data_IF_913211613923
#
_entry.id   IF_913211613923
#
_cell.length_a   1.000
_cell.length_b   1.000
_cell.length_c   1.000
_cell.angle_alpha   90.00
_cell.angle_beta   90.00
_cell.angle_gamma   90.00
#
_symmetry.space_group_name_H-M   'P 1'
#
loop_
_entity.id
_entity.type
_entity.pdbx_description
1 polymer ?
#
# COMPACT_ATOMS: atom_id res chain seq x y z
N UNK A 1 -76.30 -129.78 18.43
CA UNK A 1 -76.26 -128.61 18.50
C UNK A 1 -74.90 -127.59 18.77
N UNK A 2 -74.69 -127.62 17.48
CA UNK A 2 -73.13 -127.57 17.64
C UNK A 2 -72.55 -125.87 17.68
N UNK A 3 -71.76 -125.49 18.72
CA UNK A 3 -71.23 -124.24 19.37
C UNK A 3 -70.39 -124.45 18.44
N UNK A 4 -70.62 -123.07 17.62
CA UNK A 4 -69.31 -122.54 16.56
C UNK A 4 -68.88 -121.17 16.79
N UNK A 5 -67.88 -121.56 17.78
CA UNK A 5 -67.02 -120.31 18.38
C UNK A 5 -65.31 -119.94 17.62
N UNK A 6 -65.49 -119.62 16.42
CA UNK A 6 -64.48 -119.23 15.59
C UNK A 6 -64.42 -118.11 14.77
N UNK A 7 -65.30 -117.18 15.07
CA UNK A 7 -64.71 -115.46 14.56
C UNK A 7 -65.12 -114.10 15.18
N UNK A 8 -65.41 -113.97 16.35
CA UNK A 8 -65.89 -112.61 17.25
C UNK A 8 -64.20 -112.00 17.49
N UNK A 9 -62.86 -112.92 18.00
CA UNK A 9 -62.43 -112.29 18.01
C UNK A 9 -61.00 -111.81 17.34
N UNK A 10 -61.40 -111.90 15.99
CA UNK A 10 -60.49 -111.45 15.00
C UNK A 10 -60.57 -110.45 14.59
N UNK A 11 -62.45 -109.97 14.41
CA UNK A 11 -62.64 -107.78 13.88
C UNK A 11 -62.49 -107.75 15.29
N UNK A 12 -63.02 -107.65 16.21
CA UNK A 12 -62.64 -106.40 17.57
C UNK A 12 -60.94 -106.56 17.48
N UNK A 13 -59.95 -107.54 17.38
CA UNK A 13 -58.38 -107.40 17.14
C UNK A 13 -58.15 -106.04 16.08
N UNK A 14 -58.46 -106.70 15.17
CA UNK A 14 -58.36 -106.10 13.47
C UNK A 14 -58.84 -104.37 14.31
N UNK A 15 -60.27 -104.28 14.48
CA UNK A 15 -60.32 -102.66 14.61
C UNK A 15 -59.80 -102.35 15.47
N UNK A 16 -59.53 -102.90 16.82
CA UNK A 16 -58.43 -101.95 17.79
C UNK A 16 -56.97 -102.21 17.12
N UNK A 17 -56.48 -102.87 16.55
CA UNK A 17 -55.35 -102.72 15.74
C UNK A 17 -55.45 -101.64 15.30
N UNK A 18 -56.14 -101.26 14.20
CA UNK A 18 -56.42 -100.43 13.18
C UNK A 18 -56.80 -99.00 14.05
N UNK A 19 -57.59 -98.88 14.80
CA UNK A 19 -57.44 -97.68 16.00
C UNK A 19 -56.55 -97.63 16.29
N UNK A 20 -55.59 -98.19 16.56
CA UNK A 20 -54.06 -98.28 17.42
C UNK A 20 -53.26 -97.29 16.27
N UNK A 21 -53.13 -97.88 15.38
CA UNK A 21 -52.41 -97.42 14.11
C UNK A 21 -52.69 -96.48 13.40
N UNK A 22 -53.86 -95.64 13.84
CA UNK A 22 -54.73 -94.06 13.64
C UNK A 22 -54.03 -93.17 14.53
N UNK A 23 -54.14 -93.95 16.06
CA UNK A 23 -53.94 -92.98 17.11
C UNK A 23 -52.13 -92.91 17.61
N UNK A 24 -51.49 -93.58 16.76
CA UNK A 24 -49.83 -93.93 16.50
C UNK A 24 -49.76 -92.95 15.13
N UNK A 25 -50.17 -93.20 14.45
CA UNK A 25 -49.69 -91.58 13.41
C UNK A 25 -50.49 -90.39 13.70
N UNK A 26 -51.34 -90.32 14.22
CA UNK A 26 -52.07 -88.99 14.96
C UNK A 26 -50.75 -88.14 15.59
N UNK A 27 -50.79 -89.05 16.56
CA UNK A 27 -49.33 -88.90 17.74
C UNK A 27 -48.10 -88.37 17.09
N UNK A 28 -47.59 -89.32 16.01
CA UNK A 28 -46.49 -88.95 15.34
C UNK A 28 -46.68 -87.81 14.32
N UNK A 29 -47.68 -87.23 13.65
CA UNK A 29 -48.32 -85.88 13.28
C UNK A 29 -48.51 -84.80 14.24
N UNK A 30 -48.72 -85.10 15.48
CA UNK A 30 -48.48 -84.00 16.62
C UNK A 30 -47.35 -84.05 17.03
N UNK A 31 -46.58 -85.08 16.72
CA UNK A 31 -45.14 -85.02 17.64
C UNK A 31 -44.52 -84.06 16.14
N UNK A 32 -44.27 -84.46 15.07
CA UNK A 32 -44.04 -83.88 14.06
C UNK A 32 -44.29 -82.03 13.76
N UNK A 33 -45.69 -81.96 14.61
CA UNK A 33 -46.12 -80.08 14.25
C UNK A 33 -45.50 -79.51 15.34
N UNK A 34 -45.05 -80.61 16.45
CA UNK A 34 -45.12 -79.82 17.62
C UNK A 34 -43.21 -79.31 17.82
N UNK A 35 -42.15 -80.69 16.93
CA UNK A 35 -41.57 -79.86 16.94
C UNK A 35 -41.25 -78.79 15.34
N UNK A 36 -42.29 -79.08 14.30
CA UNK A 36 -41.95 -77.79 13.70
C UNK A 36 -42.30 -76.42 14.28
N UNK A 37 -42.81 -76.54 15.10
CA UNK A 37 -43.26 -75.35 16.30
C UNK A 37 -42.06 -74.90 16.67
N UNK A 38 -41.84 -75.88 17.64
CA UNK A 38 -40.00 -75.52 18.55
C UNK A 38 -39.07 -74.93 17.30
N UNK A 39 -39.13 -75.57 16.07
CA UNK A 39 -37.90 -74.87 14.98
C UNK A 39 -38.48 -73.72 14.63
N UNK A 40 -39.40 -73.26 14.76
CA UNK A 40 -40.32 -71.74 14.04
C UNK A 40 -39.93 -70.93 15.21
N UNK A 41 -40.54 -71.72 16.12
CA UNK A 41 -40.20 -70.72 17.80
C UNK A 41 -38.64 -70.30 17.33
N UNK A 42 -37.73 -71.26 17.39
CA UNK A 42 -35.80 -71.43 17.44
C UNK A 42 -35.57 -69.98 16.32
N UNK A 43 -36.37 -70.12 15.40
CA UNK A 43 -35.98 -69.32 14.05
C UNK A 43 -36.58 -68.12 14.42
N UNK A 44 -37.62 -67.86 15.21
CA UNK A 44 -37.90 -66.39 15.38
C UNK A 44 -37.32 -65.88 16.60
N UNK A 45 -36.45 -66.67 17.18
CA UNK A 45 -35.96 -65.68 18.47
C UNK A 45 -34.48 -65.76 18.17
N UNK A 46 -33.87 -66.55 16.69
CA UNK A 46 -32.79 -66.26 16.16
C UNK A 46 -32.56 -64.63 15.45
N UNK A 47 -34.01 -65.04 14.82
CA UNK A 47 -34.07 -63.91 13.73
C UNK A 47 -34.23 -62.21 14.61
N UNK A 48 -34.97 -62.29 15.79
CA UNK A 48 -35.22 -61.32 16.45
C UNK A 48 -34.03 -60.93 17.25
N UNK A 49 -32.74 -61.74 17.67
CA UNK A 49 -31.24 -61.35 18.33
C UNK A 49 -30.81 -60.61 16.93
N UNK A 50 -31.10 -61.01 15.88
CA UNK A 50 -30.08 -60.82 14.53
C UNK A 50 -30.60 -59.38 14.74
N UNK A 51 -31.76 -58.90 14.60
CA UNK A 51 -32.20 -57.71 14.09
C UNK A 51 -32.19 -57.02 15.68
N UNK A 52 -32.36 -57.36 16.87
CA UNK A 52 -32.04 -56.65 17.61
C UNK A 52 -29.97 -56.50 17.64
N UNK A 53 -29.76 -56.96 17.26
CA UNK A 53 -28.10 -56.97 17.10
C UNK A 53 -28.04 -55.76 15.64
N UNK A 54 -28.70 -55.82 15.32
CA UNK A 54 -28.45 -54.63 13.82
C UNK A 54 -29.11 -53.13 14.47
N UNK A 55 -30.02 -53.04 15.42
CA UNK A 55 -30.58 -52.01 15.68
C UNK A 55 -30.42 -51.64 17.28
N UNK A 56 -30.09 -52.55 18.33
CA UNK A 56 -29.50 -52.14 19.51
C UNK A 56 -28.25 -52.37 19.90
N UNK A 57 -27.58 -51.11 20.10
CA UNK A 57 -26.60 -51.28 20.63
C UNK A 57 -24.70 -51.53 20.13
N UNK A 58 -24.11 -50.55 19.20
CA UNK A 58 -23.17 -51.13 18.44
C UNK A 58 -23.60 -51.53 17.45
N UNK A 59 -24.85 -51.30 16.51
CA UNK A 59 -25.13 -52.19 15.38
C UNK A 59 -24.33 -51.90 14.20
N UNK A 60 -24.50 -52.18 12.90
CA UNK A 60 -24.46 -51.81 11.54
C UNK A 60 -24.88 -50.76 11.14
N UNK A 61 -26.02 -50.32 11.77
CA UNK A 61 -26.47 -48.72 11.42
C UNK A 61 -25.95 -47.50 12.27
N UNK A 62 -25.75 -47.80 13.45
CA UNK A 62 -24.95 -46.76 14.22
C UNK A 62 -23.27 -46.46 13.38
N UNK A 63 -22.78 -47.51 13.00
CA UNK A 63 -21.52 -47.56 12.29
C UNK A 63 -21.66 -47.02 11.01
N UNK A 64 -22.80 -46.84 10.33
CA UNK A 64 -23.01 -46.37 8.88
C UNK A 64 -23.09 -45.15 9.38
N UNK A 65 -24.62 -44.67 10.32
CA UNK A 65 -24.33 -43.16 10.45
C UNK A 65 -23.23 -42.17 11.40
N UNK A 66 -22.53 -43.10 11.92
CA UNK A 66 -21.22 -42.87 12.41
C UNK A 66 -20.18 -42.38 11.29
N UNK A 67 -19.93 -43.16 10.30
CA UNK A 67 -19.44 -43.48 8.98
C UNK A 67 -20.04 -41.94 8.16
N UNK A 68 -21.04 -41.80 8.10
CA UNK A 68 -21.48 -40.92 7.36
C UNK A 68 -21.45 -39.52 7.79
N UNK A 69 -21.04 -38.99 8.98
CA UNK A 69 -21.26 -37.92 9.91
C UNK A 69 -19.70 -37.52 10.19
N UNK A 70 -18.78 -38.97 9.93
CA UNK A 70 -17.41 -38.37 9.60
C UNK A 70 -17.16 -38.48 8.08
N UNK A 71 -17.77 -38.39 7.65
CA UNK A 71 -17.08 -38.28 6.26
C UNK A 71 -17.66 -37.00 5.80
N UNK A 72 -19.21 -36.68 6.13
CA UNK A 72 -19.54 -34.84 6.30
C UNK A 72 -18.80 -34.11 6.98
N UNK A 73 -17.96 -34.61 8.06
CA UNK A 73 -16.71 -34.08 8.88
C UNK A 73 -15.83 -33.60 7.79
N UNK A 74 -15.46 -34.88 7.26
CA UNK A 74 -14.30 -34.79 6.88
C UNK A 74 -14.30 -33.58 5.45
N UNK A 75 -15.38 -33.90 4.64
CA UNK A 75 -15.55 -33.24 3.94
C UNK A 75 -15.69 -31.61 4.04
N UNK A 76 -16.26 -31.24 4.98
CA UNK A 76 -16.32 -29.40 5.43
C UNK A 76 -14.86 -29.37 5.96
N UNK A 77 -14.19 -29.96 6.67
CA UNK A 77 -12.71 -30.21 6.92
C UNK A 77 -12.01 -29.75 5.49
N UNK A 78 -11.99 -30.31 4.76
CA UNK A 78 -11.22 -29.94 3.20
C UNK A 78 -11.36 -29.02 2.66
N UNK A 79 -12.80 -27.93 2.52
CA UNK A 79 -13.48 -27.21 2.25
C UNK A 79 -12.75 -25.90 2.74
N UNK A 80 -12.74 -26.43 4.51
CA UNK A 80 -12.22 -25.24 4.95
C UNK A 80 -10.65 -25.09 5.07
N UNK A 81 -10.20 -26.22 4.75
CA UNK A 81 -8.51 -26.46 4.41
C UNK A 81 -8.60 -25.62 3.61
N UNK A 82 -9.17 -26.04 2.17
CA UNK A 82 -8.71 -25.12 1.01
C UNK A 82 -9.06 -23.68 0.68
N UNK A 83 -10.19 -23.12 1.42
CA UNK A 83 -10.45 -21.36 2.07
C UNK A 83 -9.25 -21.11 2.51
N UNK A 84 -8.72 -22.18 3.63
CA UNK A 84 -7.80 -21.56 4.46
C UNK A 84 -6.22 -21.30 3.62
N UNK A 85 -6.33 -22.86 2.74
CA UNK A 85 -4.77 -22.27 2.13
C UNK A 85 -5.06 -21.23 0.48
N UNK A 86 -6.08 -20.80 0.49
CA UNK A 86 -6.62 -19.36 -0.73
C UNK A 86 -5.72 -18.32 -0.15
N UNK A 87 -6.67 -18.16 1.40
CA UNK A 87 -5.98 -17.02 1.84
C UNK A 87 -4.67 -16.56 2.15
N UNK A 88 -3.94 -17.88 2.51
CA UNK A 88 -2.70 -17.79 2.63
C UNK A 88 -2.17 -17.44 1.84
N UNK A 89 -2.22 -18.13 0.51
CA UNK A 89 -1.39 -17.80 -0.90
C UNK A 89 -2.10 -16.27 -1.28
N UNK A 90 -3.29 -15.75 -0.47
CA UNK A 90 -3.32 -14.57 -1.13
C UNK A 90 -2.42 -13.25 -0.32
N UNK A 91 -2.52 -13.51 1.04
CA UNK A 91 -1.43 -13.27 1.73
C UNK A 91 -0.05 -12.91 1.54
N UNK A 92 0.67 -14.57 0.76
CA UNK A 92 1.78 -14.59 0.20
C UNK A 92 2.11 -13.40 -0.93
N UNK A 93 0.95 -13.14 -1.90
CA UNK A 93 1.17 -12.30 -2.68
C UNK A 93 1.34 -10.86 -2.46
N UNK A 94 0.25 -10.60 -1.79
CA UNK A 94 0.19 -9.31 -0.70
C UNK A 94 1.45 -8.82 0.26
N UNK A 95 2.02 -9.91 0.73
CA UNK A 95 3.42 -9.59 1.10
C UNK A 95 4.74 -9.07 0.41
N UNK A 96 4.82 -10.15 -0.57
CA UNK A 96 5.90 -9.91 -1.88
C UNK A 96 5.19 -8.14 -2.49
N UNK A 97 4.05 -8.24 -2.57
CA UNK A 97 3.79 -6.69 -3.41
C UNK A 97 4.18 -5.83 -2.28
N UNK A 98 3.74 -5.97 -1.67
CA UNK A 98 4.44 -5.06 -0.22
C UNK A 98 6.00 -4.34 -0.11
N UNK A 99 6.50 -5.56 -0.21
CA UNK A 99 8.10 -5.69 -0.10
C UNK A 99 8.44 -4.97 -1.37
N UNK A 100 8.00 -5.62 -2.08
CA UNK A 100 8.32 -4.50 -3.73
C UNK A 100 8.26 -3.02 -3.02
N UNK A 101 7.04 -2.53 -3.25
CA UNK A 101 6.67 -1.13 -2.59
C UNK A 101 7.83 -0.51 -1.73
N UNK A 102 8.61 -1.20 -0.85
CA UNK A 102 8.99 -0.86 0.45
C UNK A 102 10.35 -0.57 -0.08
N UNK A 103 10.47 -1.26 -1.07
CA UNK A 103 11.84 -0.93 -1.75
C UNK A 103 12.28 -0.03 -2.65
N UNK A 104 11.08 0.55 -3.54
CA UNK A 104 11.09 1.35 -4.13
C UNK A 104 11.12 2.98 -3.27
N UNK A 105 10.21 2.33 -2.09
CA UNK A 105 10.12 3.95 -0.81
C UNK A 105 11.53 3.95 -0.65
N UNK A 106 12.27 2.85 -0.38
CA UNK A 106 13.87 3.26 0.15
C UNK A 106 14.47 3.31 -0.77
N UNK A 107 14.45 2.93 -2.02
CA UNK A 107 15.12 3.70 -3.15
C UNK A 107 14.98 5.47 -3.17
N UNK A 108 13.96 5.95 -3.21
CA UNK A 108 13.65 7.34 -3.26
C UNK A 108 13.84 7.85 -2.38
N UNK A 109 14.02 7.33 -0.70
CA UNK A 109 14.16 7.91 0.43
C UNK A 109 15.78 8.33 0.34
N UNK A 110 16.62 7.45 -0.28
CA UNK A 110 18.04 7.32 -0.72
C UNK A 110 18.38 8.37 -1.59
N UNK A 111 17.54 8.01 -2.95
CA UNK A 111 17.99 9.46 -3.58
C UNK A 111 17.45 10.61 -2.94
N UNK A 112 16.55 10.76 -2.36
CA UNK A 112 16.10 12.25 -1.78
C UNK A 112 17.32 12.70 -0.58
N UNK A 113 17.66 11.57 -0.11
CA UNK A 113 18.30 12.23 1.12
C UNK A 113 19.85 12.67 0.73
N UNK A 114 20.21 12.10 -0.50
CA UNK A 114 21.41 12.20 -1.39
C UNK A 114 21.26 13.56 -2.07
N UNK A 115 20.30 14.06 -2.49
CA UNK A 115 19.75 15.02 -3.00
C UNK A 115 20.79 16.17 -2.32
N UNK A 116 19.66 15.68 -1.30
CA UNK A 116 19.70 17.19 0.21
C UNK A 116 20.76 17.29 0.87
N UNK A 117 21.70 15.80 1.17
CA UNK A 117 22.68 16.28 1.93
C UNK A 117 24.22 16.56 0.40
N UNK A 118 24.01 16.57 -0.38
CA UNK A 118 25.05 16.66 -1.86
C UNK A 118 24.53 17.85 -2.95
N UNK A 119 23.60 18.22 -2.84
CA UNK A 119 22.73 19.11 -3.61
C UNK A 119 22.80 20.15 -2.94
N UNK A 120 21.46 19.87 -1.88
CA UNK A 120 20.74 20.96 -1.30
C UNK A 120 22.08 21.70 -0.19
N UNK A 121 22.36 20.98 0.68
CA UNK A 121 23.27 21.47 1.73
C UNK A 121 25.02 21.92 1.07
N UNK A 122 25.00 20.83 0.41
CA UNK A 122 26.71 21.40 -0.39
C UNK A 122 26.45 22.54 -0.81
N UNK A 123 25.67 23.07 -2.03
CA UNK A 123 25.61 24.01 -2.95
C UNK A 123 24.97 25.26 -1.93
N UNK A 124 24.58 24.98 -0.69
CA UNK A 124 23.49 26.16 -0.36
C UNK A 124 24.97 26.93 0.54
N UNK A 125 26.17 25.80 1.07
CA UNK A 125 27.12 26.43 1.43
C UNK A 125 28.07 27.06 0.58
N UNK A 126 28.38 26.40 0.08
CA UNK A 126 29.61 27.36 -1.32
C UNK A 126 28.90 28.52 -1.86
N UNK A 127 26.95 28.27 -2.03
CA UNK A 127 26.46 29.81 -2.61
C UNK A 127 27.13 31.18 -1.75
N UNK A 128 26.88 30.35 0.10
CA UNK A 128 26.49 31.55 0.64
C UNK A 128 27.97 32.06 1.39
N UNK A 129 29.21 30.98 0.94
CA UNK A 129 30.72 31.06 1.31
C UNK A 129 31.00 31.86 0.36
N UNK A 130 30.74 32.16 -1.22
CA UNK A 130 31.18 32.84 -2.12
C UNK A 130 29.97 34.30 -2.37
N UNK A 131 29.38 34.14 -1.11
CA UNK A 131 28.58 35.48 -1.42
C UNK A 131 27.08 36.03 -3.05
N UNK A 132 26.99 34.57 -3.70
CA UNK A 132 26.06 34.04 -3.99
C UNK A 132 24.58 33.55 -3.53
N UNK A 133 23.79 34.89 -4.07
CA UNK A 133 22.00 34.71 -3.40
C UNK A 133 21.55 33.58 -3.98
N UNK A 134 21.54 32.51 -2.99
CA UNK A 134 20.61 31.59 -2.85
C UNK A 134 19.31 31.11 -3.04
N UNK A 135 18.45 32.12 -4.39
CA UNK A 135 17.38 32.20 -4.25
C UNK A 135 17.07 30.69 -4.99
N UNK A 136 17.62 29.92 -5.57
CA UNK A 136 17.75 27.94 -6.09
C UNK A 136 16.45 27.70 -5.02
N UNK A 137 16.54 28.25 -3.81
CA UNK A 137 15.97 27.16 -2.76
C UNK A 137 14.38 27.81 -2.85
N UNK A 138 14.01 29.13 -3.76
CA UNK A 138 12.66 29.36 -3.36
C UNK A 138 12.08 29.14 -4.48
N UNK A 139 11.33 28.57 -3.95
CA UNK A 139 10.21 27.38 -5.24
C UNK A 139 9.69 28.62 -6.31
N UNK A 140 9.47 28.24 -7.51
CA UNK A 140 9.83 29.00 -8.65
C UNK A 140 8.37 30.04 -8.37
N UNK A 141 7.82 29.42 -7.91
CA UNK A 141 5.59 30.71 -8.05
C UNK A 141 6.22 31.46 -7.07
N UNK A 142 7.31 32.10 -5.82
CA UNK A 142 7.55 32.52 -4.92
C UNK A 142 8.69 33.60 -4.92
N UNK A 143 9.60 33.13 -6.54
CA UNK A 143 10.56 34.10 -6.86
C UNK A 143 10.20 35.13 -7.56
N UNK A 144 9.27 35.57 -7.93
CA UNK A 144 8.67 36.62 -8.56
C UNK A 144 8.09 37.81 -7.42
N UNK A 145 7.54 36.83 -6.20
CA UNK A 145 7.15 37.88 -5.43
C UNK A 145 8.27 38.41 -3.77
N UNK A 146 9.41 37.36 -4.01
CA UNK A 146 10.26 37.70 -3.28
C UNK A 146 11.72 38.72 -4.42
N UNK A 147 11.21 38.52 -5.32
CA UNK A 147 11.91 39.64 -5.94
C UNK A 147 10.95 41.04 -6.17
N UNK A 148 10.09 41.34 -5.92
CA UNK A 148 9.06 42.28 -5.83
C UNK A 148 9.37 42.97 -4.57
N UNK A 149 9.60 41.86 -3.25
CA UNK A 149 9.71 42.61 -2.26
C UNK A 149 11.08 43.16 -2.17
N UNK A 150 12.42 42.73 -2.54
CA UNK A 150 13.50 43.14 -2.39
C UNK A 150 13.58 44.79 -3.24
N UNK A 151 13.21 44.81 -4.32
CA UNK A 151 13.35 46.02 -4.97
C UNK A 151 12.64 47.18 -4.36
N UNK A 152 11.85 46.83 -4.12
CA UNK A 152 10.66 47.24 -3.03
C UNK A 152 11.42 48.20 -1.98
N UNK A 153 12.32 47.33 -1.09
CA UNK A 153 12.88 47.91 0.01
C UNK A 153 14.51 48.72 -0.38
N UNK A 154 14.49 48.19 -1.61
CA UNK A 154 16.09 48.69 -2.73
C UNK A 154 15.91 50.18 -2.64
N UNK A 155 14.27 50.18 -2.75
CA UNK A 155 13.93 51.29 -3.34
C UNK A 155 14.63 51.74 -5.01
N UNK A 156 14.65 50.58 -5.82
CA UNK A 156 15.06 50.83 -7.06
C UNK A 156 14.22 49.98 -8.38
N UNK A 157 13.82 51.71 -9.11
CA UNK A 157 12.77 51.32 -10.03
C UNK A 157 13.57 50.75 -11.05
N UNK A 158 12.83 49.33 -11.90
CA UNK A 158 13.50 48.81 -12.93
C UNK A 158 12.28 49.22 -13.80
N UNK A 159 12.91 49.98 -14.96
CA UNK A 159 12.08 50.26 -16.15
C UNK A 159 11.55 48.70 -17.23
N UNK A 160 10.19 48.78 -16.95
CA UNK A 160 9.72 47.35 -17.55
C UNK A 160 10.24 46.98 -19.24
N UNK A 161 11.31 48.06 -19.77
CA UNK A 161 11.55 47.36 -20.95
C UNK A 161 12.88 47.21 -21.20
N UNK A 162 13.42 46.82 -20.30
CA UNK A 162 15.51 46.44 -20.49
C UNK A 162 15.38 44.99 -20.51
N UNK A 163 15.10 44.56 -21.60
CA UNK A 163 15.21 42.76 -21.61
C UNK A 163 17.01 42.33 -21.68
N UNK A 164 17.52 43.47 -21.36
CA UNK A 164 18.94 42.60 -21.27
C UNK A 164 19.74 42.24 -19.73
N UNK A 165 18.90 42.48 -18.82
CA UNK A 165 19.54 41.82 -17.37
C UNK A 165 18.31 41.13 -16.58
N UNK A 166 18.41 39.61 -16.82
CA UNK A 166 16.98 39.23 -15.85
C UNK A 166 17.25 39.92 -14.52
N UNK A 167 15.76 40.18 -14.28
CA UNK A 167 15.48 40.77 -12.72
C UNK A 167 16.77 40.27 -11.58
N UNK A 168 16.57 39.02 -11.89
CA UNK A 168 17.44 38.40 -10.72
C UNK A 168 18.96 38.11 -10.41
N UNK A 169 19.74 38.45 -11.87
CA UNK A 169 21.21 38.33 -11.93
C UNK A 169 21.29 40.14 -11.29
N UNK A 170 20.30 40.78 -11.89
CA UNK A 170 20.32 42.45 -11.01
C UNK A 170 20.41 42.32 -9.15
N UNK A 171 19.57 41.78 -8.78
CA UNK A 171 19.05 41.49 -7.15
C UNK A 171 20.55 41.16 -6.65
N UNK A 172 21.34 40.14 -7.48
CA UNK A 172 22.37 39.16 -6.78
C UNK A 172 23.73 39.65 -7.04
N UNK A 173 23.63 41.14 -8.03
CA UNK A 173 24.39 41.78 -7.98
C UNK A 173 24.73 42.77 -6.69
N UNK A 174 23.61 43.13 -6.48
CA UNK A 174 23.59 43.99 -5.12
C UNK A 174 23.39 43.46 -3.64
N UNK A 175 23.66 41.76 -3.88
CA UNK A 175 24.10 41.33 -2.56
C UNK A 175 25.64 41.98 -2.11
N UNK A 176 25.63 42.21 -0.99
CA UNK A 176 26.55 42.51 -0.34
C UNK A 176 27.32 41.12 0.38
N UNK A 177 26.32 40.04 1.48
CA UNK A 177 26.50 39.36 1.79
C UNK A 177 25.29 38.39 2.39
N UNK A 178 25.39 37.55 2.64
CA UNK A 178 24.40 36.55 3.20
C UNK A 178 24.78 35.97 4.57
N UNK A 179 24.00 35.27 5.34
CA UNK A 179 24.35 34.49 6.69
C UNK A 179 22.84 33.43 6.82
N UNK A 180 23.76 32.17 7.52
CA UNK A 180 22.36 31.31 7.80
C UNK A 180 22.89 31.59 9.24
N UNK A 181 21.65 31.65 10.51
CA UNK A 181 21.24 31.10 11.58
C UNK A 181 20.33 30.03 11.70
N UNK A 182 21.01 28.97 12.26
CA UNK A 182 20.05 28.18 12.64
C UNK A 182 19.54 28.25 14.45
N UNK A 183 17.96 28.08 14.65
CA UNK A 183 17.24 28.74 15.76
C UNK A 183 17.22 27.94 15.98
N UNK A 184 17.28 27.00 17.46
CA UNK A 184 17.02 25.49 17.68
C UNK A 184 15.61 25.70 18.39
N UNK A 185 14.75 25.14 18.40
CA UNK A 185 13.51 24.81 18.78
C UNK A 185 13.09 24.47 20.60
N UNK A 186 13.88 25.54 21.60
CA UNK A 186 14.02 25.07 22.50
C UNK A 186 12.89 25.03 23.16
N UNK A 187 12.05 23.27 22.98
CA UNK A 187 10.81 23.09 24.11
C UNK A 187 11.31 21.06 24.08
N UNK A 188 11.12 20.64 25.62
CA UNK A 188 11.24 19.24 25.80
C UNK A 188 9.94 19.05 25.33
N UNK A 189 9.12 19.13 24.33
CA UNK A 189 8.28 17.79 23.72
C UNK A 189 8.49 18.75 22.01
N UNK A 190 10.13 17.59 21.77
CA UNK A 190 9.82 16.95 20.29
C UNK A 190 8.55 15.59 20.01
N UNK A 191 7.87 15.78 20.04
CA UNK A 191 7.00 14.36 19.27
C UNK A 191 7.57 13.74 18.02
N UNK A 192 7.53 12.63 18.42
CA UNK A 192 8.23 12.17 16.75
C UNK A 192 7.41 12.43 15.16
N UNK A 193 8.56 13.00 15.15
CA UNK A 193 8.40 13.96 13.74
C UNK A 193 8.13 15.34 13.73
N UNK A 194 8.75 15.94 15.02
CA UNK A 194 8.55 17.74 15.24
C UNK A 194 9.65 17.92 14.92
N UNK A 195 9.58 19.90 14.11
CA UNK A 195 10.30 20.43 13.42
C UNK A 195 11.62 20.74 14.94
N UNK A 196 12.53 20.62 14.05
CA UNK A 196 14.30 20.61 15.19
C UNK A 196 14.51 22.19 15.23
N UNK A 197 14.10 22.95 14.32
CA UNK A 197 14.41 24.39 14.44
C UNK A 197 14.01 24.96 13.31
N UNK A 198 14.43 26.27 13.40
CA UNK A 198 14.18 27.08 12.01
C UNK A 198 15.84 27.51 11.65
N UNK A 199 15.50 27.15 10.60
CA UNK A 199 16.73 28.06 9.53
C UNK A 199 16.73 28.98 8.68
N UNK A 200 17.14 30.51 9.51
CA UNK A 200 16.84 31.44 8.81
C UNK A 200 18.23 31.83 7.74
N UNK A 201 17.68 32.30 6.56
CA UNK A 201 18.55 33.01 5.48
C UNK A 201 18.78 34.64 5.79
N UNK A 202 19.47 35.17 6.11
CA UNK A 202 19.30 36.83 6.13
C UNK A 202 20.56 37.12 4.92
N UNK A 203 19.93 38.04 4.37
CA UNK A 203 20.75 38.42 3.15
C UNK A 203 20.14 40.52 3.11
N UNK A 204 21.65 40.66 2.76
CA UNK A 204 22.45 42.09 3.07
C UNK A 204 22.34 42.74 1.89
N UNK A 205 21.35 43.68 1.07
CA UNK A 205 21.87 44.15 -0.14
C UNK A 205 22.10 45.62 0.12
N UNK A 206 22.72 46.19 -1.37
CA UNK A 206 22.92 47.37 -1.24
C UNK A 206 22.24 48.47 -1.80
N UNK A 207 21.53 49.04 -0.57
CA UNK A 207 20.58 49.79 -1.03
C UNK A 207 21.13 51.09 -1.50
N UNK A 208 20.15 51.94 -2.45
CA UNK A 208 20.83 53.22 -2.81
C UNK A 208 20.17 54.13 -1.59
N UNK A 209 20.97 55.27 -1.43
CA UNK A 209 20.53 55.97 -0.16
C UNK A 209 19.88 57.02 -0.95
N UNK A 210 18.67 57.62 -0.09
CA UNK A 210 17.20 58.83 -0.16
C UNK A 210 17.68 59.53 -0.52
N UNK A 211 18.97 60.13 -0.73
CA UNK A 211 19.67 61.50 -1.01
C UNK A 211 21.36 61.29 -2.22
N UNK A 212 21.10 60.49 -2.86
CA UNK A 212 21.76 60.19 -3.82
C UNK A 212 21.55 60.57 -5.09
N UNK A 213 22.49 61.14 -5.64
CA UNK A 213 22.23 62.49 -6.58
C UNK A 213 22.10 61.73 -8.10
N UNK A 214 21.09 61.79 -8.65
CA UNK A 214 20.13 61.49 -9.77
C UNK A 214 21.30 61.53 -10.74
N UNK A 215 21.83 60.40 -11.24
CA UNK A 215 22.73 60.08 -12.39
C UNK A 215 21.72 59.14 -13.46
N UNK A 216 22.27 59.71 -14.93
CA UNK A 216 21.43 59.09 -16.19
C UNK A 216 22.94 58.10 -17.19
N UNK A 217 22.22 57.08 -16.82
CA UNK A 217 23.50 56.25 -18.06
C UNK A 217 22.94 56.48 -19.55
N UNK A 218 23.58 56.43 -20.25
CA UNK A 218 24.16 56.38 -21.86
C UNK A 218 24.81 55.05 -22.44
N UNK A 219 24.34 54.42 -22.96
CA UNK A 219 24.91 53.49 -23.79
C UNK A 219 25.39 54.19 -25.02
N UNK A 220 26.74 54.21 -25.08
CA UNK A 220 27.80 54.59 -26.52
C UNK A 220 28.13 53.42 -27.25
N UNK A 221 27.09 53.97 -28.64
CA UNK A 221 27.32 53.05 -29.67
C UNK A 221 28.99 53.68 -30.53
N UNK A 222 29.47 52.83 -30.91
CA UNK A 222 30.70 53.64 -31.76
C UNK A 222 30.27 53.49 -33.40
N UNK A 223 30.05 54.39 -34.07
CA UNK A 223 29.40 54.26 -35.18
C UNK A 223 31.15 54.71 -36.12
N UNK A 224 31.49 53.56 -37.02
CA UNK A 224 32.86 53.91 -38.10
C UNK A 224 32.36 55.29 -38.77
N UNK A 225 33.44 55.97 -38.84
CA UNK A 225 33.67 57.29 -39.75
C UNK A 225 35.14 57.27 -40.57
N UNK A 226 35.05 58.12 -41.41
CA UNK A 226 35.39 57.81 -42.99
C UNK A 226 36.88 58.64 -42.45
N UNK A 227 38.49 58.70 -42.52
CA UNK A 227 39.37 59.43 -42.36
C UNK A 227 40.32 59.37 -43.83
N UNK A 228 39.92 60.31 -44.50
CA UNK A 228 40.86 59.95 -46.40
C UNK A 228 40.06 58.80 -46.67
N UNK A 229 40.83 58.44 -47.32
CA UNK A 229 40.23 56.73 -48.02
C UNK A 229 40.08 55.28 -46.97
N UNK A 230 40.32 55.81 -45.58
CA UNK A 230 40.25 54.60 -44.70
C UNK A 230 39.15 54.96 -43.71
N UNK A 231 38.39 53.38 -43.97
CA UNK A 231 37.34 53.41 -42.48
C UNK A 231 37.16 53.60 -41.13
N UNK A 232 37.78 54.30 -40.63
CA UNK A 232 37.94 54.00 -39.30
C UNK A 232 37.33 54.16 -37.68
N UNK A 233 36.82 53.04 -36.82
CA UNK A 233 36.01 52.98 -35.91
C UNK A 233 36.91 53.12 -34.58
N UNK A 234 36.22 53.66 -33.59
CA UNK A 234 36.82 54.08 -32.63
C UNK A 234 36.53 53.38 -31.75
N UNK A 235 37.77 52.38 -31.17
CA UNK A 235 38.14 51.31 -30.40
C UNK A 235 38.25 51.57 -29.07
N UNK A 236 37.74 50.83 -28.32
CA UNK A 236 38.14 50.90 -26.63
C UNK A 236 37.06 52.28 -26.51
N UNK A 237 36.09 52.43 -26.64
CA UNK A 237 35.31 53.56 -26.06
C UNK A 237 34.45 52.86 -24.76
N UNK A 238 34.02 53.37 -23.89
CA UNK A 238 33.39 52.64 -22.59
C UNK A 238 32.14 52.37 -23.37
N UNK A 239 31.74 51.21 -23.06
CA UNK A 239 30.28 50.79 -23.05
C UNK A 239 29.13 51.77 -22.60
N UNK A 240 29.17 51.70 -20.99
CA UNK A 240 28.44 52.90 -20.79
C UNK A 240 29.06 53.74 -19.92
N UNK A 241 28.33 55.28 -20.11
CA UNK A 241 28.81 56.47 -19.24
C UNK A 241 27.81 56.71 -18.13
N UNK A 242 28.01 57.18 -17.10
CA UNK A 242 27.05 58.09 -16.32
C UNK A 242 27.20 59.15 -15.91
N UNK A 243 26.40 60.00 -16.02
CA UNK A 243 26.67 61.16 -16.35
C UNK A 243 25.73 62.06 -15.10
N UNK A 244 26.01 62.71 -13.99
CA UNK A 244 25.86 63.50 -13.15
C UNK A 244 23.99 64.51 -13.34
N UNK A 245 23.27 64.33 -12.88
CA UNK A 245 22.28 65.65 -13.38
C UNK A 245 22.76 66.68 -12.80
N UNK A 246 23.49 66.91 -12.23
CA UNK A 246 23.85 68.28 -11.21
C UNK A 246 24.64 69.25 -12.20
N UNK A 247 25.82 68.43 -12.80
CA UNK A 247 26.26 69.35 -13.46
C UNK A 247 25.82 70.21 -14.89
N UNK A 248 24.35 69.48 -15.19
CA UNK A 248 24.20 70.16 -16.57
C UNK A 248 23.32 71.53 -16.38
N UNK A 249 22.69 71.52 -14.95
CA UNK A 249 21.72 72.40 -14.69
C UNK A 249 22.68 73.59 -14.47
N UNK A 250 23.86 73.44 -13.68
CA UNK A 250 24.30 74.84 -13.07
C UNK A 250 25.18 75.02 -14.41
N UNK A 251 25.66 74.29 -15.78
CA UNK A 251 26.18 74.70 -16.94
C UNK A 251 25.23 75.43 -17.33
N UNK A 252 24.01 75.32 -17.51
CA UNK A 252 23.23 75.66 -18.30
C UNK A 252 22.57 77.01 -17.76
N UNK A 253 23.24 77.47 -16.45
CA UNK A 253 23.14 79.03 -15.98
C UNK A 253 24.31 79.91 -15.92
N UNK A 254 25.20 79.31 -16.61
CA UNK A 254 26.72 79.90 -16.77
C UNK A 254 26.68 80.14 -18.20
N UNK A 255 25.81 79.71 -19.20
CA UNK A 255 25.71 80.34 -20.78
C UNK A 255 24.23 80.88 -20.97
N UNK A 256 23.32 80.97 -19.76
CA UNK A 256 22.64 81.95 -20.14
C UNK A 256 22.95 83.65 -19.25
#
# INVERSE_FOLDING_TARGET
MNIISIAIGTAATALATSNTIQIQNLQKEIKSITTSIDSIQNAINSHNSRLFQLTNGNGQITIAEELIHTQTTLNNTIVLVNEHSNVLQQHRIATKILMSMMMILKKELTSFTHAVETHFIHESIEDILTNKLNLRFIHQYDLPRVIKMITKQVNINMEETDDSLPTFELINRLLIQQRIEFVPMNTKEQTAGGVIGNLLFISFFAAANKNQQSFSTYKLTPIPFNQGQQRLKLVQIPYIIGISTKTMDERRKQYM
#
